data_IF_325402427083
#
_entry.id   IF_325402427083
#
_cell.length_a   1.000
_cell.length_b   1.000
_cell.length_c   1.000
_cell.angle_alpha   90.00
_cell.angle_beta   90.00
_cell.angle_gamma   90.00
#
_symmetry.space_group_name_H-M   'P 1'
#
loop_
_entity.id
_entity.type
_entity.pdbx_description
1 polymer ?
#
# COMPACT_ATOMS: atom_id res chain seq x y z
N UNK A 1 -29.98 2.85 -22.32
CA UNK A 1 -28.34 3.12 -23.00
C UNK A 1 -27.52 2.34 -22.25
N UNK A 2 -27.41 1.70 -20.71
CA UNK A 2 -26.04 1.37 -19.79
C UNK A 2 -25.84 0.41 -20.26
N UNK A 3 -26.39 -0.79 -21.31
CA UNK A 3 -25.66 -1.86 -21.49
C UNK A 3 -24.70 -1.63 -22.95
N UNK A 4 -24.64 -0.55 -23.34
CA UNK A 4 -24.25 0.53 -24.21
C UNK A 4 -22.55 0.60 -24.07
N UNK A 5 -22.91 1.06 -23.03
CA UNK A 5 -21.52 1.55 -21.93
C UNK A 5 -20.93 0.89 -21.40
N UNK A 6 -21.15 -0.23 -21.03
CA UNK A 6 -20.85 -1.20 -19.82
C UNK A 6 -18.94 -1.64 -20.43
N UNK A 7 -19.02 -1.93 -21.19
CA UNK A 7 -17.70 -2.18 -22.02
C UNK A 7 -16.66 -1.52 -21.63
N UNK A 8 -16.90 -0.09 -21.97
CA UNK A 8 -15.99 1.62 -21.98
C UNK A 8 -16.09 1.42 -19.98
N UNK A 9 -17.18 1.33 -19.72
CA UNK A 9 -16.69 1.84 -18.23
C UNK A 9 -15.90 0.78 -17.55
N UNK A 10 -16.53 -0.81 -17.76
CA UNK A 10 -15.21 -2.06 -17.33
C UNK A 10 -13.98 -1.18 -17.93
N UNK A 11 -13.46 -1.27 -19.03
CA UNK A 11 -12.17 -0.62 -19.31
C UNK A 11 -11.46 0.20 -18.81
N UNK A 12 -12.32 1.31 -18.32
CA UNK A 12 -11.95 2.57 -17.61
C UNK A 12 -12.16 1.76 -16.41
N UNK A 13 -12.65 1.28 -15.40
CA UNK A 13 -12.05 0.49 -14.37
C UNK A 13 -10.75 -0.42 -14.15
N UNK A 14 -10.84 -1.16 -15.14
CA UNK A 14 -9.51 -1.70 -15.41
C UNK A 14 -8.40 -0.54 -15.11
N UNK A 15 -8.21 0.22 -16.16
CA UNK A 15 -7.44 1.35 -16.14
C UNK A 15 -7.13 2.00 -14.94
N UNK A 16 -8.11 2.61 -14.57
CA UNK A 16 -7.98 2.81 -13.08
C UNK A 16 -7.63 2.47 -11.32
N UNK A 17 -8.18 1.13 -11.84
CA UNK A 17 -7.39 0.13 -10.65
C UNK A 17 -5.75 -0.06 -11.15
N UNK A 18 -5.36 -0.38 -12.09
CA UNK A 18 -4.07 -0.78 -12.85
C UNK A 18 -2.97 0.69 -11.94
N UNK A 19 -3.38 1.52 -12.63
CA UNK A 19 -3.29 3.25 -11.86
C UNK A 19 -3.40 3.72 -10.88
N UNK A 20 -3.46 3.54 -9.92
CA UNK A 20 -4.33 4.55 -9.10
C UNK A 20 -3.35 6.27 -8.87
N UNK A 21 -4.54 7.22 -8.76
CA UNK A 21 -4.69 8.33 -8.60
C UNK A 21 -3.33 9.46 -8.08
N UNK A 22 -2.91 8.21 -6.63
CA UNK A 22 -2.38 9.18 -5.86
C UNK A 22 -0.72 8.68 -6.45
N UNK A 23 -0.20 7.08 -6.92
CA UNK A 23 1.20 7.21 -7.34
C UNK A 23 1.28 6.31 -8.54
N UNK A 24 0.04 6.04 -9.25
CA UNK A 24 -0.32 4.86 -10.51
C UNK A 24 0.35 3.57 -9.93
N UNK A 25 -0.03 3.23 -8.40
CA UNK A 25 0.04 2.05 -8.51
C UNK A 25 -1.17 1.20 -8.10
N UNK A 26 -1.47 -0.28 -8.27
CA UNK A 26 -2.58 -1.22 -8.23
C UNK A 26 -3.12 -0.69 -7.34
N UNK A 27 -4.80 -0.25 -7.49
CA UNK A 27 -5.35 0.02 -6.27
C UNK A 27 -5.84 -1.67 -5.63
N UNK A 28 -6.05 -1.67 -4.34
CA UNK A 28 -6.07 -2.99 -3.45
C UNK A 28 -7.22 -2.55 -2.50
N UNK A 29 -8.57 -3.42 -2.58
CA UNK A 29 -9.51 -3.20 -1.51
C UNK A 29 -10.56 -2.14 -1.78
N UNK A 30 -10.50 -1.90 -3.21
CA UNK A 30 -11.77 -0.55 -3.37
C UNK A 30 -12.90 -1.05 -3.94
N UNK A 31 -14.35 -0.51 -3.45
CA UNK A 31 -15.15 -1.09 -4.45
C UNK A 31 -15.98 0.67 -4.80
N UNK A 32 -16.40 0.40 -5.83
CA UNK A 32 -16.81 1.56 -6.35
C UNK A 32 -18.42 1.44 -6.72
N UNK A 33 -19.30 2.68 -6.65
CA UNK A 33 -20.77 2.30 -6.78
C UNK A 33 -20.96 3.44 -8.01
N UNK A 34 -21.42 2.74 -8.44
CA UNK A 34 -22.19 4.38 -9.68
C UNK A 34 -23.92 4.29 -9.31
N UNK A 35 -23.94 5.15 -8.83
CA UNK A 35 -25.07 5.67 -8.46
C UNK A 35 -25.85 6.35 -9.29
N UNK A 36 -25.85 7.15 -10.42
CA UNK A 36 -26.36 7.54 -11.38
C UNK A 36 -25.50 7.96 -12.75
N UNK A 37 -26.17 7.81 -14.12
CA UNK A 37 -25.61 7.98 -15.51
C UNK A 37 -26.53 8.69 -16.42
N UNK A 38 -26.00 10.25 -16.68
CA UNK A 38 -26.78 10.80 -17.38
C UNK A 38 -25.87 10.83 -18.88
N UNK A 39 -26.67 10.32 -19.64
CA UNK A 39 -26.76 10.10 -21.33
C UNK A 39 -26.76 10.98 -22.16
N UNK A 40 -26.03 11.33 -23.51
CA UNK A 40 -26.46 11.79 -24.91
C UNK A 40 -27.57 11.18 -25.21
N UNK A 41 -28.44 11.44 -25.78
CA UNK A 41 -29.24 10.71 -26.85
C UNK A 41 -28.84 9.76 -27.98
N UNK A 42 -27.78 10.71 -28.66
CA UNK A 42 -27.32 9.95 -30.08
C UNK A 42 -26.04 9.06 -29.47
N UNK A 43 -25.92 7.63 -29.87
CA UNK A 43 -24.85 6.93 -29.89
C UNK A 43 -23.26 7.18 -30.48
N UNK A 44 -23.85 8.51 -31.13
CA UNK A 44 -22.42 8.72 -31.84
C UNK A 44 -21.31 9.66 -31.15
N UNK A 45 -22.88 10.13 -29.64
CA UNK A 45 -21.93 11.13 -28.77
C UNK A 45 -21.39 10.37 -27.37
N UNK A 46 -21.48 8.78 -27.55
CA UNK A 46 -21.22 7.77 -26.68
C UNK A 46 -20.16 6.95 -26.66
N UNK A 47 -19.38 6.93 -27.80
CA UNK A 47 -18.40 6.24 -27.77
C UNK A 47 -17.23 6.37 -26.86
N UNK A 48 -16.36 4.97 -26.73
CA UNK A 48 -15.50 4.80 -25.93
C UNK A 48 -14.78 5.83 -25.08
N UNK A 49 -14.43 6.77 -26.61
CA UNK A 49 -13.71 7.97 -26.38
C UNK A 49 -13.96 8.63 -25.65
N UNK A 50 -15.66 9.11 -25.10
CA UNK A 50 -16.17 10.33 -24.51
C UNK A 50 -16.38 9.29 -22.85
N UNK A 51 -17.16 7.98 -23.23
CA UNK A 51 -17.27 7.58 -21.57
C UNK A 51 -15.90 7.21 -21.00
N UNK A 52 -14.78 6.65 -21.41
CA UNK A 52 -13.26 6.01 -20.54
C UNK A 52 -12.91 6.89 -19.85
N UNK A 53 -12.90 8.45 -20.53
CA UNK A 53 -12.23 9.14 -20.03
C UNK A 53 -13.11 10.00 -18.84
N UNK A 54 -14.21 9.88 -19.06
CA UNK A 54 -15.04 10.58 -18.13
C UNK A 54 -15.29 9.28 -16.60
N UNK A 55 -15.45 8.44 -17.39
CA UNK A 55 -15.47 7.24 -15.75
C UNK A 55 -14.61 7.23 -14.93
N UNK A 56 -13.13 7.05 -16.00
CA UNK A 56 -12.01 7.48 -15.43
C UNK A 56 -11.41 8.30 -14.35
N UNK A 57 -12.15 9.80 -14.73
CA UNK A 57 -11.59 10.73 -14.12
C UNK A 57 -12.73 10.83 -13.35
N UNK A 58 -14.21 10.40 -12.87
CA UNK A 58 -15.24 9.94 -12.09
C UNK A 58 -14.45 9.00 -11.01
N UNK A 59 -13.73 8.00 -10.99
CA UNK A 59 -13.10 6.95 -10.20
C UNK A 59 -12.23 7.55 -9.71
N UNK A 60 -11.36 8.21 -10.35
CA UNK A 60 -10.00 9.45 -9.53
C UNK A 60 -10.87 10.06 -8.72
N UNK A 61 -11.84 10.85 -8.71
CA UNK A 61 -12.70 12.33 -8.15
C UNK A 61 -13.03 11.30 -6.47
N UNK A 62 -13.78 10.04 -6.60
CA UNK A 62 -13.85 9.36 -5.88
C UNK A 62 -12.80 8.39 -5.04
N UNK A 63 -12.19 8.15 -5.47
CA UNK A 63 -10.66 7.82 -4.88
C UNK A 63 -9.84 8.87 -4.05
N UNK A 64 -9.98 10.15 -4.69
CA UNK A 64 -9.34 11.63 -3.37
C UNK A 64 -10.32 11.69 -2.55
N UNK A 65 -11.88 11.90 -2.29
CA UNK A 65 -12.97 11.74 -1.89
C UNK A 65 -13.00 11.02 -1.02
N UNK A 66 -12.95 9.70 -0.81
CA UNK A 66 -12.33 8.76 -0.22
C UNK A 66 -11.50 8.84 1.09
N UNK A 67 -10.57 9.26 0.72
CA UNK A 67 -9.13 9.93 1.59
C UNK A 67 -8.47 8.78 1.80
N UNK A 68 -7.27 8.40 0.28
CA UNK A 68 -6.78 6.89 0.00
C UNK A 68 -5.60 6.57 1.25
N UNK A 69 -5.30 5.44 1.28
CA UNK A 69 -4.18 4.89 1.96
C UNK A 69 -2.95 3.79 1.52
N UNK A 70 -1.83 4.29 1.25
CA UNK A 70 -1.05 3.36 1.48
C UNK A 70 -1.38 2.12 1.98
N UNK A 71 -0.84 1.10 1.18
CA UNK A 71 -0.67 -0.37 1.77
C UNK A 71 0.53 -0.78 1.33
N UNK A 72 1.74 -1.15 2.92
CA UNK A 72 3.13 -1.51 3.00
C UNK A 72 2.91 -3.27 3.21
N UNK A 73 3.79 -4.29 2.21
CA UNK A 73 3.78 -5.35 2.51
C UNK A 73 4.51 -5.44 3.60
N UNK A 74 3.75 -6.50 4.72
CA UNK A 74 4.59 -7.34 5.63
C UNK A 74 5.35 -8.56 5.53
N UNK A 75 6.23 -8.41 6.27
CA UNK A 75 7.22 -10.06 6.48
C UNK A 75 6.93 -10.43 7.72
N UNK A 76 6.63 -11.85 7.62
CA UNK A 76 6.80 -12.55 8.83
C UNK A 76 8.13 -12.80 8.88
N UNK A 77 8.74 -12.38 9.86
CA UNK A 77 10.00 -13.00 10.53
C UNK A 77 10.17 -13.99 11.66
N UNK A 78 10.70 -14.92 11.09
CA UNK A 78 11.09 -16.17 12.30
C UNK A 78 12.43 -15.95 12.79
N UNK A 79 12.93 -15.48 14.04
CA UNK A 79 14.08 -15.57 14.55
C UNK A 79 14.37 -16.55 15.58
N UNK A 80 15.43 -17.59 15.44
CA UNK A 80 15.85 -18.31 16.52
C UNK A 80 17.14 -18.02 17.05
N UNK A 81 17.22 -17.97 18.38
CA UNK A 81 18.22 -17.06 19.32
C UNK A 81 18.12 -17.83 20.27
N UNK A 82 19.49 -18.10 21.45
CA UNK A 82 19.56 -18.42 22.70
C UNK A 82 18.99 -17.27 23.93
N UNK A 83 18.70 -17.53 24.67
CA UNK A 83 18.07 -17.09 25.57
C UNK A 83 18.46 -15.26 26.22
N UNK A 84 19.93 -15.24 26.00
CA UNK A 84 20.36 -14.14 26.34
C UNK A 84 20.74 -13.23 25.23
N UNK A 85 20.30 -13.51 23.82
CA UNK A 85 19.97 -12.34 22.75
C UNK A 85 18.70 -11.97 22.49
N UNK A 86 17.82 -12.60 23.38
CA UNK A 86 16.31 -11.73 23.33
C UNK A 86 16.20 -10.40 23.28
N UNK A 87 17.10 -9.84 24.30
CA UNK A 87 16.77 -8.06 24.03
C UNK A 87 17.49 -7.88 23.13
N UNK A 88 18.48 -8.13 22.58
CA UNK A 88 18.65 -7.48 21.42
C UNK A 88 17.65 -7.74 20.18
N UNK A 89 17.06 -8.92 20.13
CA UNK A 89 16.29 -9.12 18.93
C UNK A 89 14.78 -8.11 19.40
N UNK A 90 14.27 -8.08 20.66
CA UNK A 90 13.22 -7.08 21.15
C UNK A 90 13.58 -5.09 20.74
N UNK A 91 14.69 -5.47 20.90
CA UNK A 91 15.59 -3.43 21.06
C UNK A 91 15.43 -3.57 18.93
N UNK A 92 15.62 -4.26 18.45
CA UNK A 92 16.25 -4.16 16.90
C UNK A 92 14.72 -4.39 16.34
N UNK A 93 14.01 -5.07 16.60
CA UNK A 93 12.46 -4.66 16.01
C UNK A 93 11.37 -3.82 16.46
N UNK A 94 11.47 -3.57 18.06
CA UNK A 94 11.48 -1.91 18.04
C UNK A 94 11.38 -0.86 17.31
N UNK A 95 12.94 -0.86 17.52
CA UNK A 95 13.47 0.58 16.22
C UNK A 95 12.73 0.08 14.85
N UNK A 96 12.27 -0.80 14.29
CA UNK A 96 11.86 -1.25 13.20
C UNK A 96 10.34 -1.02 12.77
N UNK A 97 9.71 -1.07 13.78
CA UNK A 97 7.99 -0.88 13.78
C UNK A 97 7.75 -2.66 14.26
N UNK A 98 8.42 -3.56 14.17
CA UNK A 98 8.39 -4.64 14.00
C UNK A 98 7.64 -5.20 15.77
N UNK A 99 6.48 -6.25 15.26
CA UNK A 99 5.59 -6.56 16.35
C UNK A 99 5.88 -8.28 16.74
N UNK A 100 6.29 -8.49 18.17
CA UNK A 100 6.62 -9.74 18.40
C UNK A 100 5.61 -10.32 18.62
N UNK A 101 4.91 -11.92 18.19
CA UNK A 101 3.19 -12.04 19.13
C UNK A 101 3.92 -13.17 19.49
N UNK A 102 4.81 -14.03 18.94
CA UNK A 102 4.77 -15.65 19.27
C UNK A 102 6.34 -15.56 19.77
N UNK A 103 6.46 -15.96 20.88
CA UNK A 103 7.83 -16.54 21.68
C UNK A 103 7.70 -17.92 22.34
N UNK A 104 8.41 -18.56 21.81
CA UNK A 104 8.28 -20.23 22.37
C UNK A 104 10.20 -20.62 22.68
N UNK A 105 10.28 -21.20 23.61
CA UNK A 105 11.57 -21.67 23.93
C UNK A 105 11.43 -23.32 23.95
N UNK A 106 12.32 -23.62 22.95
CA UNK A 106 12.39 -24.99 22.63
C UNK A 106 12.63 -25.84 23.44
N UNK A 107 12.31 -27.36 23.56
CA UNK A 107 12.05 -27.76 25.12
C UNK A 107 13.80 -28.44 25.12
N UNK A 108 14.10 -28.50 26.15
CA UNK A 108 15.81 -28.94 26.14
C UNK A 108 16.97 -28.41 25.88
N UNK A 109 16.09 -27.16 25.10
CA UNK A 109 17.66 -25.94 24.50
C UNK A 109 17.45 -25.39 25.16
N UNK A 110 18.42 -24.14 25.10
CA UNK A 110 18.56 -22.81 25.43
C UNK A 110 18.20 -21.86 24.49
N UNK A 111 17.71 -22.68 23.65
CA UNK A 111 17.03 -21.75 22.25
C UNK A 111 15.47 -21.35 22.00
N UNK A 112 15.31 -20.08 22.27
CA UNK A 112 14.05 -19.60 21.85
C UNK A 112 13.62 -19.57 20.17
N UNK A 113 12.47 -19.74 19.75
CA UNK A 113 11.70 -19.24 18.43
C UNK A 113 10.73 -17.99 18.44
N UNK A 114 10.88 -17.07 18.10
CA UNK A 114 10.10 -15.71 18.25
C UNK A 114 9.47 -15.51 16.75
N UNK A 115 8.80 -15.45 16.57
CA UNK A 115 7.80 -14.65 15.23
C UNK A 115 7.54 -13.27 15.53
N UNK A 116 7.56 -12.54 14.24
CA UNK A 116 7.34 -11.15 14.35
C UNK A 116 7.11 -10.65 12.80
N UNK A 117 5.79 -9.44 13.29
CA UNK A 117 5.80 -8.87 11.99
C UNK A 117 6.56 -7.66 11.90
N UNK A 118 7.03 -7.08 10.54
CA UNK A 118 8.03 -6.51 10.24
C UNK A 118 7.71 -5.55 8.94
N UNK A 119 7.86 -4.86 8.89
CA UNK A 119 7.40 -3.92 7.46
C UNK A 119 8.48 -3.99 6.35
N UNK A 120 7.92 -4.17 5.30
CA UNK A 120 9.47 -4.66 4.04
C UNK A 120 10.18 -3.53 4.02
N UNK A 121 9.81 -2.06 4.48
CA UNK A 121 10.37 -1.12 3.98
C UNK A 121 11.98 -1.07 5.00
N UNK A 122 11.10 -1.25 6.26
CA UNK A 122 12.21 -1.62 7.61
C UNK A 122 13.11 -2.39 7.24
N UNK A 123 12.78 -3.38 6.84
CA UNK A 123 13.54 -4.80 6.64
C UNK A 123 15.30 -4.37 5.88
N UNK A 124 15.26 -3.23 5.15
CA UNK A 124 16.56 -2.99 4.66
C UNK A 124 17.87 -3.08 6.12
N UNK A 125 18.88 -3.60 5.97
CA UNK A 125 19.39 -3.44 6.86
C UNK A 125 19.25 -4.27 8.29
N UNK A 126 18.37 -5.06 8.38
CA UNK A 126 17.62 -5.95 9.47
C UNK A 126 18.58 -6.80 9.90
N UNK A 127 19.04 -7.48 8.55
CA UNK A 127 19.94 -8.36 9.08
C UNK A 127 21.54 -8.30 9.91
N UNK A 128 21.98 -7.23 9.53
CA UNK A 128 23.25 -6.68 10.01
C UNK A 128 22.87 -6.17 11.36
N UNK A 129 21.95 -5.18 11.94
CA UNK A 129 21.37 -4.71 12.55
C UNK A 129 21.27 -5.63 13.65
N UNK A 130 20.74 -6.75 13.42
CA UNK A 130 20.35 -8.34 14.13
C UNK A 130 21.35 -8.68 14.90
N UNK A 131 22.14 -9.66 13.89
CA UNK A 131 23.60 -9.31 14.29
C UNK A 131 24.42 -8.58 15.08
N UNK A 132 24.52 -7.33 14.89
CA UNK A 132 25.22 -6.77 15.83
C UNK A 132 24.38 -6.75 17.07
N UNK A 133 23.29 -6.41 17.35
CA UNK A 133 22.77 -6.47 18.92
C UNK A 133 22.83 -7.62 19.48
N UNK A 134 22.93 -9.33 18.67
CA UNK A 134 23.05 -10.22 19.20
C UNK A 134 24.03 -10.97 19.04
N UNK A 135 25.39 -10.29 19.13
CA UNK A 135 26.66 -10.88 18.98
C UNK A 135 26.78 -12.01 17.94
N UNK A 136 25.75 -12.17 16.46
CA UNK A 136 25.77 -13.30 15.82
C UNK A 136 25.27 -14.53 16.29
N UNK A 137 24.42 -14.67 17.07
CA UNK A 137 23.39 -15.61 17.73
C UNK A 137 22.43 -15.51 17.18
N UNK A 138 21.64 -14.19 16.39
CA UNK A 138 20.19 -14.77 16.21
C UNK A 138 20.23 -14.49 14.36
N UNK A 139 20.10 -16.02 13.99
CA UNK A 139 19.06 -16.06 12.53
C UNK A 139 17.78 -15.80 12.07
N UNK A 140 17.59 -14.38 11.08
CA UNK A 140 16.27 -14.34 11.00
C UNK A 140 15.90 -14.83 9.67
N UNK A 141 14.55 -15.10 9.37
CA UNK A 141 14.22 -15.82 8.37
C UNK A 141 12.62 -14.98 8.10
N UNK A 142 12.48 -14.74 6.99
CA UNK A 142 11.56 -13.54 6.34
C UNK A 142 10.98 -14.20 5.63
N UNK A 143 9.45 -14.17 5.10
CA UNK A 143 8.63 -14.34 4.09
C UNK A 143 7.78 -13.30 4.14
N UNK A 144 6.46 -12.88 2.71
CA UNK A 144 5.39 -12.54 2.76
C UNK A 144 5.23 -12.88 3.38
N UNK A 145 3.94 -12.24 3.89
CA UNK A 145 2.79 -12.47 5.51
C UNK A 145 1.50 -12.17 4.48
N UNK A 146 1.32 -10.48 4.98
CA UNK A 146 0.37 -9.52 4.19
C UNK A 146 0.61 -7.96 3.78
N UNK A 147 -0.29 -7.75 3.19
CA UNK A 147 -0.39 -6.16 3.02
C UNK A 147 -1.42 -5.40 4.16
N UNK A 148 -0.94 -4.32 5.01
CA UNK A 148 -0.90 -3.63 5.98
C UNK A 148 -1.30 -2.48 5.22
N UNK A 149 -2.06 -1.48 5.99
CA UNK A 149 -2.88 -0.50 5.72
C UNK A 149 -1.94 0.78 6.59
N UNK A 150 -1.39 1.49 6.02
CA UNK A 150 -0.74 2.76 6.58
C UNK A 150 -1.45 3.61 7.48
N UNK A 151 -1.32 3.53 8.67
CA UNK A 151 -2.13 4.75 9.64
C UNK A 151 -2.01 5.74 8.86
N UNK A 152 -0.82 6.54 8.48
CA UNK A 152 -0.79 8.48 8.26
C UNK A 152 -1.62 8.60 6.76
N UNK A 153 -1.86 9.12 6.91
CA UNK A 153 -2.61 9.97 5.64
C UNK A 153 -1.55 10.30 5.13
N UNK A 154 -1.29 9.99 3.61
CA UNK A 154 -0.50 10.18 2.43
C UNK A 154 -0.88 11.90 1.86
N UNK A 155 -1.98 12.59 1.93
CA UNK A 155 -2.28 13.88 1.67
C UNK A 155 -1.89 14.53 2.73
N UNK A 156 -1.40 14.49 3.48
CA UNK A 156 -0.85 15.17 4.79
C UNK A 156 0.60 15.99 5.03
N UNK A 157 0.78 17.00 4.59
CA UNK A 157 2.27 17.26 4.26
C UNK A 157 3.20 16.38 5.46
N UNK A 158 4.64 15.98 5.40
CA UNK A 158 5.44 15.97 6.10
C UNK A 158 4.97 14.37 7.01
N UNK A 159 4.05 13.49 6.72
CA UNK A 159 3.97 12.15 6.91
C UNK A 159 5.17 11.49 6.10
N UNK A 160 4.67 9.98 6.72
CA UNK A 160 5.95 8.64 6.27
C UNK A 160 5.27 9.00 4.98
N UNK A 161 4.05 8.66 4.99
CA UNK A 161 2.95 8.33 3.64
C UNK A 161 3.05 9.19 2.08
N UNK A 162 2.92 10.91 3.04
CA UNK A 162 3.52 11.41 1.93
C UNK A 162 4.67 11.57 1.90
N UNK A 163 5.88 11.03 2.38
CA UNK A 163 7.13 11.63 1.84
C UNK A 163 7.40 10.24 0.72
N UNK A 164 6.76 8.92 1.03
CA UNK A 164 6.74 7.91 0.20
C UNK A 164 6.04 8.14 -1.27
N UNK A 165 4.64 8.97 -1.07
CA UNK A 165 4.55 8.93 -2.55
C UNK A 165 5.19 9.93 -3.42
N UNK A 166 5.56 10.77 -2.61
CA UNK A 166 6.64 12.37 -3.35
C UNK A 166 7.90 11.31 -4.18
N UNK A 167 8.10 10.56 -3.10
CA UNK A 167 9.23 10.07 -3.64
C UNK A 167 9.24 8.71 -4.98
N UNK A 168 8.10 7.77 -4.99
CA UNK A 168 7.37 7.54 -6.14
C UNK A 168 6.96 8.41 -6.94
N UNK A 169 6.73 9.39 -7.13
CA UNK A 169 6.09 10.13 -7.78
C UNK A 169 7.07 10.71 -8.63
N UNK A 170 8.30 11.79 -7.77
CA UNK A 170 9.47 11.79 -8.23
C UNK A 170 10.43 10.81 -9.35
N UNK A 171 10.33 9.70 -8.53
CA UNK A 171 10.73 8.17 -9.57
C UNK A 171 10.44 8.02 -10.44
N UNK A 172 8.92 7.95 -10.71
CA UNK A 172 7.95 7.80 -11.96
C UNK A 172 8.17 9.27 -13.07
N UNK A 173 8.89 9.97 -12.88
CA UNK A 173 8.58 11.47 -13.42
C UNK A 173 6.94 12.20 -13.43
N UNK A 174 6.01 11.84 -12.92
CA UNK A 174 5.29 12.42 -12.07
C UNK A 174 5.16 13.69 -11.75
N UNK A 175 4.12 14.49 -11.99
CA UNK A 175 4.14 15.72 -10.97
C UNK A 175 3.74 15.59 -9.64
N UNK A 176 5.56 16.35 -8.75
CA UNK A 176 5.45 15.93 -7.64
C UNK A 176 4.26 15.62 -6.72
N UNK A 177 3.52 17.06 -6.75
CA UNK A 177 2.17 16.63 -6.23
C UNK A 177 1.13 15.92 -6.75
N UNK A 178 0.35 15.01 -5.96
CA UNK A 178 -1.00 14.49 -6.48
C UNK A 178 -1.75 15.81 -7.35
N UNK A 179 -2.42 15.18 -8.21
CA UNK A 179 -3.69 16.04 -9.01
C UNK A 179 -4.64 16.57 -7.88
N UNK A 180 -5.00 17.82 -7.83
CA UNK A 180 -6.37 18.27 -6.61
C UNK A 180 -7.52 18.01 -7.35
N UNK A 181 -8.53 17.37 -6.38
CA UNK A 181 -10.05 17.14 -6.72
C UNK A 181 -10.56 17.76 -7.69
N UNK A 182 -10.54 19.33 -7.67
CA UNK A 182 -10.73 20.21 -8.85
C UNK A 182 -9.82 19.63 -10.34
N UNK A 183 -9.28 18.88 -10.66
CA UNK A 183 -8.93 18.29 -11.66
C UNK A 183 -9.86 17.23 -12.14
N UNK A 184 -10.42 16.58 -11.25
CA UNK A 184 -11.59 15.63 -11.72
C UNK A 184 -13.08 15.42 -11.50
N UNK A 185 -13.46 16.58 -10.13
CA UNK A 185 -14.69 17.29 -9.84
C UNK A 185 -15.30 18.01 -11.12
N UNK A 186 -16.23 17.90 -12.02
CA UNK A 186 -16.57 18.38 -13.01
C UNK A 186 -18.38 19.15 -11.98
N UNK A 187 -18.24 20.04 -11.93
CA UNK A 187 -19.41 20.90 -11.10
C UNK A 187 -20.08 21.68 -12.01
N UNK A 188 -21.74 21.47 -11.89
CA UNK A 188 -22.70 21.55 -13.01
C UNK A 188 -23.06 22.85 -12.73
#
# INVERSE_FOLDING_TARGET
YLNEIKDSCVAAFQWASKEGVMTEENMRGIVFEVCDVVLHADAIHRGGGQIIPTCRRALYAAQLTAQPRLCEPVYLVEIQAPENALGGIYSVLNQKRGHVFEEMQRPGTPIFNLKAYLPVIESFGFTSTLRAATSGQAFPQCVFDHWETMTQDPLKDGTQANVIVLDIRKRKGLKPEPAPLGEYEDKL
#
